data_IF_253147504186
#
_entry.id   IF_253147504186
#
_cell.length_a   1.000
_cell.length_b   1.000
_cell.length_c   1.000
_cell.angle_alpha   90.00
_cell.angle_beta   90.00
_cell.angle_gamma   90.00
#
_symmetry.space_group_name_H-M   'P 1'
#
loop_
_entity.id
_entity.type
_entity.pdbx_description
1 polymer ?
#
# COMPACT_ATOMS: atom_id res chain seq x y z
N UNK A 1 6.23 0.61 52.23
CA UNK A 1 7.34 -0.45 51.69
C UNK A 1 7.42 -0.14 50.27
N UNK A 2 7.65 -0.02 49.34
CA UNK A 2 7.59 -0.58 48.11
C UNK A 2 8.22 -1.81 48.04
N UNK A 3 7.14 -2.87 47.33
CA UNK A 3 7.55 -4.06 47.01
C UNK A 3 8.39 -3.94 45.74
N UNK A 4 9.71 -3.43 45.33
CA UNK A 4 10.74 -3.65 44.13
C UNK A 4 10.60 -4.95 43.48
N UNK A 5 9.44 -5.48 42.63
CA UNK A 5 9.48 -7.00 41.81
C UNK A 5 11.05 -6.53 40.95
N UNK A 6 12.12 -7.49 41.07
CA UNK A 6 13.42 -7.43 40.31
C UNK A 6 13.05 -8.52 38.97
N UNK A 7 12.99 -8.16 37.82
CA UNK A 7 12.80 -9.18 36.94
C UNK A 7 14.12 -9.22 36.40
N UNK A 8 14.27 -10.66 36.51
CA UNK A 8 15.19 -11.70 36.18
C UNK A 8 15.55 -11.83 34.96
N UNK A 9 16.01 -11.29 34.09
CA UNK A 9 16.52 -12.17 32.83
C UNK A 9 16.90 -13.16 32.30
N UNK A 10 16.14 -14.32 32.26
CA UNK A 10 16.10 -15.34 31.93
C UNK A 10 16.97 -15.29 30.68
N UNK A 11 18.31 -16.65 30.81
CA UNK A 11 18.91 -16.62 29.35
C UNK A 11 20.41 -16.20 29.03
N UNK A 12 21.50 -16.31 30.01
CA UNK A 12 22.55 -15.74 29.31
C UNK A 12 23.45 -17.01 28.24
N UNK A 13 22.44 -17.26 27.42
CA UNK A 13 22.94 -18.35 26.20
C UNK A 13 23.67 -17.47 25.39
N UNK A 14 24.98 -17.65 25.86
CA UNK A 14 26.11 -16.94 24.65
C UNK A 14 25.94 -18.32 23.49
N UNK A 15 25.59 -17.53 22.35
CA UNK A 15 25.43 -17.88 21.17
C UNK A 15 27.07 -17.85 20.63
N UNK A 16 27.77 -18.78 20.72
CA UNK A 16 29.23 -19.34 19.97
C UNK A 16 29.23 -19.55 19.11
N UNK A 17 29.26 -18.20 17.97
CA UNK A 17 29.59 -18.48 16.55
C UNK A 17 30.41 -19.28 16.16
N UNK A 18 30.27 -20.67 15.81
CA UNK A 18 31.64 -21.17 15.74
C UNK A 18 31.84 -20.45 14.23
N UNK A 19 33.48 -21.03 14.75
CA UNK A 19 34.72 -19.95 13.47
C UNK A 19 34.29 -20.87 12.54
N UNK A 20 33.55 -22.04 12.43
CA UNK A 20 34.06 -23.23 11.42
C UNK A 20 33.62 -22.56 9.90
N UNK A 21 32.63 -21.39 9.90
CA UNK A 21 32.27 -21.30 8.71
C UNK A 21 32.87 -19.94 8.04
N UNK A 22 33.70 -19.55 8.56
CA UNK A 22 34.56 -18.54 7.57
C UNK A 22 35.58 -18.69 6.32
N UNK A 23 35.37 -20.42 6.29
CA UNK A 23 36.20 -20.67 4.99
C UNK A 23 35.58 -21.26 3.58
N UNK A 24 34.40 -21.11 3.50
CA UNK A 24 33.95 -21.20 2.43
C UNK A 24 33.84 -19.88 1.81
N UNK A 25 34.21 -19.62 0.80
CA UNK A 25 33.85 -18.72 -0.21
C UNK A 25 32.67 -18.79 -1.51
N UNK A 26 31.95 -17.84 -0.09
CA UNK A 26 30.44 -17.87 -0.51
C UNK A 26 30.28 -16.60 -2.02
N UNK A 27 30.29 -17.08 -2.94
CA UNK A 27 30.28 -16.20 -4.12
C UNK A 27 28.82 -15.44 -3.57
N UNK A 28 29.03 -14.68 -4.45
CA UNK A 28 28.02 -13.23 -3.55
C UNK A 28 26.85 -13.99 -3.79
N UNK A 29 25.86 -13.98 -2.96
CA UNK A 29 24.19 -14.44 -3.29
C UNK A 29 23.50 -13.20 -4.03
N UNK A 30 23.67 -13.37 -5.04
CA UNK A 30 22.47 -11.68 -6.14
C UNK A 30 21.48 -11.79 -5.82
N UNK A 31 21.34 -11.40 -5.03
CA UNK A 31 19.61 -11.14 -4.70
C UNK A 31 18.98 -11.12 -6.28
N UNK A 32 18.57 -11.31 -7.00
CA UNK A 32 18.30 -10.88 -8.15
C UNK A 32 16.62 -9.93 -8.05
N UNK A 33 16.16 -9.81 -6.95
CA UNK A 33 15.33 -8.73 -6.19
C UNK A 33 15.61 -7.10 -6.49
N UNK A 34 17.43 -6.93 -6.15
CA UNK A 34 17.97 -5.72 -5.94
C UNK A 34 19.03 -5.60 -7.37
N UNK A 35 18.52 -6.37 -8.77
CA UNK A 35 19.22 -5.95 -9.68
C UNK A 35 18.48 -4.65 -9.90
N UNK A 36 19.32 -3.50 -9.89
CA UNK A 36 18.45 -1.98 -10.60
C UNK A 36 18.29 -2.16 -11.72
N UNK A 37 17.41 -2.58 -12.53
CA UNK A 37 16.76 -1.99 -13.66
C UNK A 37 16.79 -0.85 -13.54
N UNK A 38 17.46 -0.20 -14.08
CA UNK A 38 16.72 1.48 -14.22
C UNK A 38 16.46 2.02 -15.58
N UNK A 39 14.50 1.61 -14.38
CA UNK A 39 13.27 2.18 -15.34
C UNK A 39 13.79 3.28 -15.77
N UNK A 40 13.58 3.89 -17.02
CA UNK A 40 13.69 5.43 -17.33
C UNK A 40 12.76 5.95 -16.62
N UNK A 41 12.82 7.37 -16.00
CA UNK A 41 11.77 8.04 -15.24
C UNK A 41 10.92 8.40 -16.74
N UNK A 42 9.37 8.40 -16.52
CA UNK A 42 8.53 8.88 -17.84
C UNK A 42 8.24 10.72 -17.37
N UNK A 43 8.07 11.33 -18.19
CA UNK A 43 7.76 12.72 -18.38
C UNK A 43 6.46 13.09 -17.20
N UNK A 44 6.07 13.64 -16.39
CA UNK A 44 5.27 14.03 -15.33
C UNK A 44 4.40 14.29 -15.67
N UNK A 45 3.58 14.64 -16.81
CA UNK A 45 2.24 15.04 -17.21
C UNK A 45 1.21 13.54 -17.19
N UNK A 46 2.02 12.47 -17.17
CA UNK A 46 1.13 11.11 -17.40
C UNK A 46 0.43 10.77 -16.10
N UNK A 47 0.63 11.53 -15.22
CA UNK A 47 -0.21 11.02 -13.90
C UNK A 47 0.66 9.38 -13.30
N UNK A 48 -0.14 8.52 -12.95
CA UNK A 48 0.17 7.15 -13.01
C UNK A 48 0.02 6.41 -14.29
N UNK A 49 1.45 6.19 -14.73
CA UNK A 49 2.23 5.63 -15.86
C UNK A 49 2.60 3.95 -16.33
N UNK A 50 1.74 3.57 -15.15
CA UNK A 50 1.17 2.25 -15.33
C UNK A 50 3.01 1.36 -15.15
N UNK A 51 3.60 2.14 -14.52
CA UNK A 51 4.68 1.05 -14.20
C UNK A 51 4.97 0.07 -12.77
N UNK A 52 3.61 -0.40 -12.06
CA UNK A 52 3.63 -0.67 -11.02
C UNK A 52 4.29 -0.37 -9.58
N UNK A 53 5.28 0.35 -9.96
CA UNK A 53 6.60 0.75 -8.74
C UNK A 53 5.27 0.74 -6.98
N UNK A 54 4.60 1.83 -7.33
CA UNK A 54 3.52 1.70 -6.14
C UNK A 54 3.12 0.82 -5.92
N UNK A 55 2.15 -0.34 -7.14
CA UNK A 55 1.90 -1.37 -6.74
C UNK A 55 2.15 -2.75 -6.18
N UNK A 56 3.76 -2.54 -6.15
CA UNK A 56 4.41 -3.11 -5.77
C UNK A 56 4.76 -3.34 -4.70
N UNK A 57 5.02 -2.06 -3.90
CA UNK A 57 5.17 -1.76 -2.75
C UNK A 57 4.07 -1.30 -1.50
N UNK A 58 3.33 -0.42 -1.89
CA UNK A 58 2.56 -0.03 -1.20
C UNK A 58 1.30 0.41 -1.86
N UNK A 59 -0.04 -0.29 -1.56
CA UNK A 59 -1.14 0.63 -2.51
C UNK A 59 -1.63 1.09 -1.51
N UNK A 60 -2.08 2.65 -2.33
CA UNK A 60 -2.93 3.52 -1.71
C UNK A 60 -4.49 3.10 -1.16
N UNK A 61 -4.22 4.78 -0.48
CA UNK A 61 -5.94 4.02 0.30
C UNK A 61 -7.04 4.69 -0.26
N UNK A 62 -8.04 4.33 -0.11
CA UNK A 62 -9.47 4.87 -0.51
C UNK A 62 -9.71 5.61 0.44
N UNK A 63 -10.45 6.81 -0.12
CA UNK A 63 -11.30 7.66 0.29
C UNK A 63 -12.86 7.81 0.39
N UNK A 64 -13.67 7.89 0.41
CA UNK A 64 -15.13 7.82 1.36
C UNK A 64 -15.79 7.05 0.01
N UNK A 65 -16.37 6.80 -0.35
CA UNK A 65 -17.54 6.17 -1.36
C UNK A 65 -16.83 5.70 -2.63
N UNK A 66 -15.37 5.16 -2.87
CA UNK A 66 -14.85 4.69 -3.72
C UNK A 66 -14.63 3.27 -3.55
N UNK A 67 -14.83 2.71 -2.63
CA UNK A 67 -15.00 1.16 -2.25
C UNK A 67 -15.84 0.50 -3.16
N UNK A 68 -17.40 1.47 -2.91
CA UNK A 68 -18.58 1.29 -4.09
C UNK A 68 -18.13 1.73 -5.68
N UNK A 69 -17.64 2.33 -5.49
CA UNK A 69 -17.09 2.82 -7.22
C UNK A 69 -15.97 1.78 -7.69
N UNK A 70 -15.35 1.11 -6.98
CA UNK A 70 -14.49 -0.01 -7.46
C UNK A 70 -15.21 -1.44 -7.22
N UNK A 71 -16.22 -1.54 -6.09
CA UNK A 71 -17.09 -2.72 -6.47
C UNK A 71 -18.25 -2.72 -7.57
N UNK A 72 -18.81 -1.70 -7.98
CA UNK A 72 -19.03 -1.27 -9.36
C UNK A 72 -18.45 -2.04 -10.72
N UNK A 73 -17.25 -1.76 -10.39
CA UNK A 73 -16.26 -1.35 -11.47
C UNK A 73 -16.09 -3.15 -11.99
N UNK A 74 -16.25 -4.28 -10.82
CA UNK A 74 -15.94 -5.38 -10.78
C UNK A 74 -17.21 -6.32 -10.92
N UNK A 75 -18.62 -6.10 -10.80
CA UNK A 75 -19.48 -6.00 -11.13
C UNK A 75 -19.62 -7.11 -9.63
N UNK A 76 -19.22 -6.23 -8.75
CA UNK A 76 -19.81 -7.33 -7.09
C UNK A 76 -20.31 -6.08 -5.93
N UNK A 77 -21.01 -7.01 -5.36
CA UNK A 77 -21.55 -5.94 -3.74
C UNK A 77 -20.51 -5.48 -3.30
N UNK A 78 -20.75 -4.02 -2.63
CA UNK A 78 -19.27 -3.52 -1.91
C UNK A 78 -19.17 -4.31 -0.62
N UNK A 79 -19.71 -5.15 0.04
CA UNK A 79 -19.15 -6.01 1.19
C UNK A 79 -18.13 -7.06 0.57
N UNK A 80 -18.73 -7.70 -0.23
CA UNK A 80 -17.94 -8.86 -0.85
C UNK A 80 -16.99 -8.81 -1.67
N UNK A 81 -16.36 -7.44 -2.27
CA UNK A 81 -15.65 -6.72 -2.91
C UNK A 81 -14.49 -6.20 -1.48
N UNK A 82 -15.44 -5.52 -0.82
CA UNK A 82 -14.26 -5.76 0.68
C UNK A 82 -13.94 -6.77 1.22
N UNK A 83 -14.78 -7.44 1.53
CA UNK A 83 -14.70 -8.91 2.06
C UNK A 83 -13.07 -10.36 1.52
N UNK A 84 -12.75 -9.78 0.14
CA UNK A 84 -12.29 -10.45 -0.93
C UNK A 84 -11.29 -9.38 -1.14
N UNK A 85 -10.93 -8.18 -1.32
CA UNK A 85 -9.61 -7.49 -1.76
C UNK A 85 -9.38 -6.57 -0.57
N UNK A 86 -9.69 -6.30 0.42
CA UNK A 86 -9.29 -4.85 1.67
C UNK A 86 -8.66 -4.98 2.48
N UNK A 87 -8.49 -4.51 3.88
CA UNK A 87 -7.84 -4.25 5.14
C UNK A 87 -8.73 -3.21 5.06
N UNK A 88 -8.61 -2.88 6.56
CA UNK A 88 -8.99 -1.85 7.42
C UNK A 88 -8.00 -1.50 7.85
N UNK A 89 -7.03 -0.47 7.73
CA UNK A 89 -5.71 0.11 7.80
C UNK A 89 -6.25 1.15 8.49
N UNK A 90 -5.02 2.09 9.25
CA UNK A 90 -5.46 3.19 10.57
C UNK A 90 -4.71 4.20 9.97
N UNK A 91 -4.81 5.34 9.96
CA UNK A 91 -4.08 7.06 9.41
C UNK A 91 -4.20 8.18 10.15
N UNK A 92 -3.45 8.21 10.77
CA UNK A 92 -2.92 8.91 12.15
C UNK A 92 -3.47 10.66 11.96
N UNK A 93 -4.75 11.06 12.69
CA UNK A 93 -5.01 12.32 12.13
C UNK A 93 -4.45 13.34 13.43
N UNK A 94 -4.25 14.81 12.90
CA UNK A 94 -3.50 15.60 13.97
C UNK A 94 -4.95 15.80 15.23
N UNK A 95 -5.82 16.04 15.03
CA UNK A 95 -7.08 16.40 15.86
C UNK A 95 -7.54 15.05 16.17
N UNK A 96 -8.19 14.23 15.24
CA UNK A 96 -8.68 12.86 15.38
C UNK A 96 -8.46 11.79 15.74
N UNK A 97 -6.86 11.59 16.29
CA UNK A 97 -6.38 10.37 16.69
C UNK A 97 -6.25 9.10 15.14
N UNK A 98 -6.60 7.37 15.28
CA UNK A 98 -6.32 7.13 14.20
C UNK A 98 -7.55 6.97 13.36
N UNK A 99 -7.41 7.28 12.18
CA UNK A 99 -8.59 7.03 10.92
C UNK A 99 -9.01 5.69 10.41
N UNK A 100 -9.99 4.89 10.61
CA UNK A 100 -10.02 3.81 9.46
C UNK A 100 -10.37 4.22 8.42
N UNK A 101 -9.44 3.62 7.37
CA UNK A 101 -9.65 3.68 5.98
C UNK A 101 -9.61 2.14 4.90
N UNK A 102 -10.33 1.79 3.89
CA UNK A 102 -9.96 0.92 3.43
C UNK A 102 -8.35 1.11 2.49
N UNK A 103 -7.87 -0.39 2.68
CA UNK A 103 -6.51 -0.45 1.33
C UNK A 103 -6.58 -1.51 0.95
N UNK A 104 -6.41 -1.70 -0.26
CA UNK A 104 -5.82 -2.94 -1.13
C UNK A 104 -4.84 -4.37 -0.06
N UNK A 105 -5.53 -5.23 -0.33
CA UNK A 105 -4.63 -6.32 0.76
C UNK A 105 -2.98 -6.51 -0.66
N UNK A 106 -2.20 -6.39 0.44
CA UNK A 106 -1.07 -6.97 -0.22
C UNK A 106 -1.05 -8.50 -0.44
N UNK A 107 0.07 -8.43 -1.34
CA UNK A 107 -0.03 -10.29 -1.69
C UNK A 107 1.40 -10.07 -1.04
N UNK A 108 1.60 -11.70 -0.31
CA UNK A 108 3.00 -12.20 0.03
C UNK A 108 4.01 -12.77 -0.98
N UNK A 109 5.38 -13.45 -0.46
CA UNK A 109 6.19 -13.89 -1.73
C UNK A 109 5.32 -15.51 -2.57
N UNK A 110 4.34 -15.91 -2.07
CA UNK A 110 3.41 -16.83 -2.19
C UNK A 110 2.25 -16.34 -3.22
N UNK A 111 2.15 -14.86 -3.43
CA UNK A 111 0.84 -14.32 -4.37
C UNK A 111 -0.17 -14.75 -3.52
N UNK A 112 -0.55 -14.93 -1.84
CA UNK A 112 -1.64 -15.20 -1.07
C UNK A 112 -1.53 -13.42 -0.57
N UNK A 113 -2.84 -13.65 0.01
CA UNK A 113 -3.17 -12.60 1.02
C UNK A 113 -2.18 -12.62 2.15
N UNK A 114 -0.96 -11.47 2.05
CA UNK A 114 -0.32 -10.93 3.61
C UNK A 114 -1.39 -11.11 5.16
N UNK A 115 -2.84 -10.44 4.21
CA UNK A 115 -3.47 -10.45 5.32
C UNK A 115 -4.64 -11.15 5.43
N UNK A 116 -5.54 -11.37 6.52
CA UNK A 116 -7.26 -12.44 5.89
C UNK A 116 -7.51 -10.87 5.79
N UNK A 117 -8.65 -10.78 4.64
CA UNK A 117 -9.73 -9.74 4.61
C UNK A 117 -10.48 -9.39 5.46
N UNK A 118 -10.61 -8.18 5.50
CA UNK A 118 -11.10 -7.41 6.20
C UNK A 118 -10.82 -7.31 7.95
N UNK A 119 -9.47 -7.87 7.86
CA UNK A 119 -8.81 -7.34 9.39
C UNK A 119 -8.02 -6.10 9.28
N UNK A 120 -7.69 -5.14 10.66
CA UNK A 120 -7.23 -4.45 10.87
C UNK A 120 -5.69 -4.52 11.04
N UNK A 121 -5.11 -3.95 10.18
CA UNK A 121 -3.63 -3.80 9.50
C UNK A 121 -3.13 -3.57 10.78
N UNK A 122 -2.28 -4.48 11.34
CA UNK A 122 -0.60 -3.35 12.11
C UNK A 122 0.17 -2.95 11.52
N UNK A 123 1.04 -2.41 12.14
CA UNK A 123 2.13 -1.45 12.21
C UNK A 123 3.10 -2.55 11.51
N UNK A 124 3.10 -3.48 11.70
CA UNK A 124 4.42 -4.99 10.66
C UNK A 124 3.64 -5.01 9.13
N UNK A 125 2.19 -4.91 9.55
CA UNK A 125 1.99 -4.84 7.75
C UNK A 125 1.83 -3.50 6.67
N UNK A 126 1.70 -2.46 7.60
CA UNK A 126 1.84 -1.27 6.84
C UNK A 126 3.73 -0.93 6.30
N UNK A 127 4.82 -1.55 7.20
CA UNK A 127 6.03 -1.66 6.75
C UNK A 127 6.06 -2.79 6.04
N UNK A 128 5.58 -3.79 6.07
CA UNK A 128 5.52 -4.79 4.82
C UNK A 128 5.29 -4.33 3.51
N UNK A 129 6.07 -4.45 2.09
CA UNK A 129 6.29 -4.41 0.56
C UNK A 129 5.94 -5.19 0.41
N UNK A 130 5.21 -5.62 -0.34
CA UNK A 130 4.05 -6.57 -1.69
C UNK A 130 3.17 -6.37 -2.71
N UNK A 131 3.22 -7.35 -3.90
CA UNK A 131 1.81 -6.70 -4.70
C UNK A 131 0.86 -6.21 -4.13
N UNK A 132 0.08 -5.15 -4.32
CA UNK A 132 -1.50 -5.18 -4.62
C UNK A 132 -2.29 -5.98 -5.26
N UNK A 133 -3.32 -6.55 -4.52
CA UNK A 133 -3.65 -7.74 -5.55
C UNK A 133 -4.67 -7.34 -6.28
N UNK A 134 -4.99 -6.10 -6.56
CA UNK A 134 -4.98 -5.42 -7.96
C UNK A 134 -4.20 -5.59 -8.88
N UNK A 135 -2.82 -5.48 -8.86
CA UNK A 135 -2.00 -5.87 -9.41
C UNK A 135 -1.77 -6.96 -10.53
N UNK A 136 -1.90 -7.07 -11.61
CA UNK A 136 -1.85 -8.51 -12.36
C UNK A 136 -1.51 -7.80 -13.98
N UNK A 137 -0.89 -8.83 -14.31
CA UNK A 137 -0.47 -8.96 -16.14
C UNK A 137 0.23 -7.23 -16.20
N UNK A 138 1.10 -7.01 -15.01
CA UNK A 138 1.84 -5.59 -15.70
C UNK A 138 0.82 -4.09 -15.27
N UNK A 139 -0.84 -4.39 -15.11
CA UNK A 139 -1.92 -3.48 -15.12
C UNK A 139 -2.48 -3.38 -13.74
N UNK A 140 -3.12 -2.36 -13.40
CA UNK A 140 -4.23 -2.37 -12.65
C UNK A 140 -5.67 -2.56 -12.70
N UNK A 141 -6.12 -3.60 -12.05
CA UNK A 141 -7.50 -4.32 -12.94
C UNK A 141 -8.93 -3.57 -12.49
N UNK A 142 -8.47 -2.38 -11.14
CA UNK A 142 -9.34 -1.01 -11.17
C UNK A 142 -8.78 0.05 -11.36
N UNK A 143 -8.25 -0.09 -12.41
CA UNK A 143 -7.61 1.27 -12.73
C UNK A 143 -8.60 2.32 -12.98
N UNK A 144 -9.94 2.92 -13.52
CA UNK A 144 -10.71 3.55 -13.64
C UNK A 144 -11.19 3.62 -11.82
N UNK A 145 -11.27 2.59 -11.32
CA UNK A 145 -12.09 2.96 -9.66
C UNK A 145 -10.88 2.82 -8.70
N UNK A 146 -9.56 2.97 -9.11
CA UNK A 146 -8.80 3.17 -8.03
C UNK A 146 -8.73 3.96 -7.24
N UNK A 147 -7.66 3.72 -5.90
CA UNK A 147 -7.79 4.32 -4.81
C UNK A 147 -7.33 5.88 -4.85
N UNK A 148 -8.05 7.20 -4.04
CA UNK A 148 -7.91 8.04 -4.34
C UNK A 148 -6.28 8.88 -4.36
N UNK A 149 -5.42 7.91 -3.27
CA UNK A 149 -4.41 8.05 -3.12
C UNK A 149 -3.35 7.77 -4.46
N UNK A 150 -3.75 6.68 -5.41
CA UNK A 150 -3.49 5.72 -6.52
C UNK A 150 -3.70 6.64 -7.35
N UNK A 151 -4.42 7.06 -7.59
CA UNK A 151 -5.09 8.14 -8.70
C UNK A 151 -4.57 9.51 -8.96
N UNK A 152 -4.17 10.39 -7.67
CA UNK A 152 -3.22 11.14 -7.91
C UNK A 152 -1.80 10.88 -8.00
N UNK A 153 -1.00 9.63 -7.63
CA UNK A 153 0.11 9.42 -6.93
C UNK A 153 1.21 9.39 -8.30
N UNK A 154 2.11 10.66 -8.26
CA UNK A 154 3.48 11.44 -8.59
C UNK A 154 4.34 10.26 -8.30
N UNK A 155 4.90 9.60 -9.55
CA UNK A 155 5.97 8.60 -9.41
C UNK A 155 6.90 9.25 -9.38
N UNK A 156 7.58 10.20 -9.62
CA UNK A 156 8.82 10.97 -9.38
C UNK A 156 9.18 10.94 -7.73
N UNK A 157 8.29 10.20 -6.41
CA UNK A 157 8.49 10.58 -5.60
C UNK A 157 8.65 12.09 -4.56
N UNK A 158 8.35 12.85 -5.30
CA UNK A 158 7.92 13.73 -4.87
C UNK A 158 6.79 14.29 -3.68
N UNK A 159 7.00 14.35 -2.44
CA UNK A 159 6.09 14.69 -1.55
C UNK A 159 5.35 15.38 -1.89
N UNK A 160 5.58 16.48 -2.26
CA UNK A 160 4.69 17.88 -2.03
C UNK A 160 3.57 17.95 -3.55
N UNK A 161 4.22 16.49 -4.16
CA UNK A 161 3.21 16.79 -5.63
C UNK A 161 1.58 15.20 -5.10
N UNK A 162 2.02 15.06 -3.91
CA UNK A 162 1.07 13.76 -3.57
C UNK A 162 0.49 14.07 -2.31
N UNK A 163 -0.44 13.63 -2.56
CA UNK A 163 -1.54 13.54 -1.61
C UNK A 163 -1.22 12.87 -0.12
N UNK A 164 -1.48 13.60 1.35
CA UNK A 164 -0.13 13.10 2.41
C UNK A 164 -1.40 12.41 3.01
N UNK A 165 -0.93 11.82 4.48
CA UNK A 165 -1.55 11.03 4.56
C UNK A 165 -2.77 11.42 6.01
N UNK A 166 -2.50 12.42 5.93
CA UNK A 166 -3.31 13.54 7.25
C UNK A 166 -5.02 14.05 6.25
N UNK A 167 -3.91 14.51 4.62
CA UNK A 167 -5.37 14.88 4.09
C UNK A 167 -6.44 13.43 3.44
N UNK A 168 -5.83 12.22 3.10
CA UNK A 168 -6.89 11.21 3.42
C UNK A 168 -7.67 10.80 4.60
N UNK A 169 -6.72 11.38 5.57
CA UNK A 169 -7.61 11.13 7.00
C UNK A 169 -8.47 11.67 6.94
N UNK A 170 -8.68 13.36 6.69
CA UNK A 170 -9.35 14.14 6.71
C UNK A 170 -10.79 14.28 6.15
N UNK A 171 -10.55 13.17 4.72
CA UNK A 171 -11.82 13.33 3.73
C UNK A 171 -12.65 12.29 4.17
N UNK A 172 -11.78 11.58 5.55
CA UNK A 172 -12.86 10.23 6.21
C UNK A 172 -13.55 10.95 7.17
N UNK A 173 -12.82 11.82 7.36
CA UNK A 173 -13.25 12.76 8.55
C UNK A 173 -14.63 13.17 8.43
N UNK A 174 -14.42 14.19 7.19
CA UNK A 174 -15.38 14.76 6.58
C UNK A 174 -16.39 14.33 5.95
N UNK A 175 -16.09 12.36 5.90
CA UNK A 175 -17.23 12.50 4.69
C UNK A 175 -17.31 12.49 3.79
N UNK A 176 -16.28 13.38 3.17
CA UNK A 176 -16.41 14.07 2.10
C UNK A 176 -15.15 14.18 1.43
N UNK A 177 -15.15 13.70 -0.19
CA UNK A 177 -13.78 13.88 -1.14
C UNK A 177 -13.83 14.87 -1.39
N UNK A 178 -13.00 15.61 -1.42
CA UNK A 178 -12.74 17.32 -1.63
C UNK A 178 -12.13 17.20 -2.75
N UNK A 179 -13.28 17.54 -3.75
CA UNK A 179 -13.29 17.74 -5.53
C UNK A 179 -12.00 18.63 -6.24
N UNK A 180 -11.57 19.73 -5.07
CA UNK A 180 -10.74 21.09 -5.52
C UNK A 180 -8.78 19.80 -5.55
N UNK A 181 -8.90 18.67 -5.52
CA UNK A 181 -7.30 18.11 -5.77
C UNK A 181 -7.62 16.93 -6.66
N UNK A 182 -9.06 16.41 -6.95
CA UNK A 182 -9.43 15.48 -7.60
C UNK A 182 -9.03 16.16 -9.38
N UNK A 183 -8.10 15.17 -10.07
CA UNK A 183 -7.87 15.31 -11.60
C UNK A 183 -9.32 14.74 -12.19
N UNK A 184 -9.73 15.19 -13.05
CA UNK A 184 -10.84 15.07 -13.67
C UNK A 184 -10.65 13.56 -14.29
N UNK A 185 -12.17 12.59 -13.96
CA UNK A 185 -11.71 11.10 -14.27
C UNK A 185 -11.45 11.31 -15.56
N UNK A 186 -10.81 9.96 -15.99
CA UNK A 186 -10.37 9.76 -17.32
C UNK A 186 -11.58 9.51 -18.62
N UNK A 187 -12.60 9.35 -17.91
CA UNK A 187 -13.76 8.97 -19.19
C UNK A 187 -14.00 10.79 -20.09
N UNK A 188 -13.59 11.66 -18.98
CA UNK A 188 -14.17 13.34 -19.58
C UNK A 188 -13.06 13.38 -20.88
N UNK A 189 -12.34 12.20 -21.12
CA UNK A 189 -10.73 12.65 -22.19
C UNK A 189 -10.92 12.02 -23.41
N UNK A 190 -11.33 10.58 -23.39
CA UNK A 190 -11.90 10.00 -24.48
C UNK A 190 -12.75 10.07 -25.58
N UNK A 191 -11.18 11.16 -26.88
CA UNK A 191 -12.86 11.59 -28.22
C UNK A 191 -13.57 10.68 -28.24
N UNK A 192 -14.96 11.09 -28.56
CA UNK A 192 -15.71 10.77 -29.23
C UNK A 192 -15.47 9.96 -30.16
N UNK A 193 -15.67 8.51 -30.66
CA UNK A 193 -15.31 8.34 -31.75
C UNK A 193 -16.40 8.51 -32.89
N UNK A 194 -15.73 9.01 -34.54
CA UNK A 194 -16.59 9.61 -35.25
C UNK A 194 -17.91 8.46 -35.78
#
# INVERSE_FOLDING_TARGET
MSDTKRLTMIGDERVERSSAVDSAETAPVENEYWAEEEIPTPSEEQGCIRRGACCRSAPGWFGPGEVEAAAEHLGLEPGAFAAKYLVIDAIDHPEHGEVEAFAPLKLDRHGQPALKPLTRADNLYRFLKGPCIFYRDQGCQIYPARPVECRVYFCGHDPEKNLTHEEVAEMWVKGRVSSRKLPPSPESSLPSEP
#
